data_IF_398064900379
#
_entry.id   IF_398064900379
#
_cell.length_a   1.000
_cell.length_b   1.000
_cell.length_c   1.000
_cell.angle_alpha   90.00
_cell.angle_beta   90.00
_cell.angle_gamma   90.00
#
_symmetry.space_group_name_H-M   'P 1'
#
loop_
_entity.id
_entity.type
_entity.pdbx_description
1 polymer ?
#
# COMPACT_ATOMS: atom_id res chain seq x y z
N UNK A 1 20.29 17.97 -4.47
CA UNK A 1 18.98 17.23 -4.05
C UNK A 1 18.51 16.60 -5.46
N UNK A 2 18.70 15.13 -5.68
CA UNK A 2 17.95 14.29 -6.84
C UNK A 2 16.31 14.15 -6.50
N UNK A 3 16.15 14.36 -8.17
CA UNK A 3 14.43 14.33 -7.78
C UNK A 3 14.00 12.88 -8.43
N UNK A 4 12.97 11.90 -8.20
CA UNK A 4 12.41 10.54 -8.36
C UNK A 4 10.99 10.96 -8.85
N UNK A 5 11.02 10.76 -10.29
CA UNK A 5 9.70 11.42 -10.95
C UNK A 5 9.76 10.10 -11.92
N UNK A 6 10.33 9.14 -12.54
CA UNK A 6 9.76 8.02 -12.36
C UNK A 6 9.41 6.92 -12.08
N UNK A 7 8.55 5.98 -11.56
CA UNK A 7 8.27 4.70 -10.81
C UNK A 7 7.77 3.67 -11.58
N UNK A 8 8.38 2.48 -11.85
CA UNK A 8 8.05 1.41 -11.99
C UNK A 8 7.50 -0.09 -11.62
N UNK A 9 6.22 -0.89 -11.73
CA UNK A 9 6.04 -1.91 -10.85
C UNK A 9 7.53 -2.60 -10.73
N UNK A 10 7.68 -3.24 -9.43
CA UNK A 10 8.26 -4.70 -9.18
C UNK A 10 8.49 -5.43 -10.30
N UNK A 11 9.75 -6.02 -10.82
CA UNK A 11 9.94 -6.63 -12.34
C UNK A 11 10.00 -5.88 -13.44
N UNK A 12 9.44 -4.41 -13.37
CA UNK A 12 9.22 -3.66 -14.94
C UNK A 12 10.56 -2.77 -15.10
N UNK A 13 11.78 -2.63 -13.76
CA UNK A 13 12.38 -1.85 -14.08
C UNK A 13 14.12 -2.21 -13.88
N UNK A 14 15.00 -1.83 -14.79
CA UNK A 14 16.19 -3.04 -14.56
C UNK A 14 16.98 -2.63 -13.07
N UNK A 15 16.76 -3.57 -12.46
CA UNK A 15 17.29 -3.96 -11.09
C UNK A 15 18.91 -4.14 -10.98
N UNK A 16 19.73 -4.71 -12.16
CA UNK A 16 21.01 -4.22 -12.05
C UNK A 16 21.73 -3.26 -12.00
N UNK A 17 20.69 -1.92 -12.03
CA UNK A 17 21.21 -0.44 -11.85
C UNK A 17 20.46 -0.26 -10.98
N UNK A 18 20.55 -0.68 -9.56
CA UNK A 18 20.06 -0.53 -8.30
C UNK A 18 21.06 0.17 -7.78
N UNK A 19 20.93 1.75 -7.42
CA UNK A 19 21.82 2.55 -6.32
C UNK A 19 21.64 2.31 -4.94
N UNK A 20 20.55 2.13 -4.69
CA UNK A 20 20.02 2.05 -3.12
C UNK A 20 19.19 1.88 -2.61
N UNK A 21 18.30 1.90 -1.73
CA UNK A 21 17.43 1.91 -1.10
C UNK A 21 16.39 2.83 -0.47
N UNK A 22 14.88 2.38 -0.31
CA UNK A 22 14.30 3.42 -0.31
C UNK A 22 13.49 2.60 1.45
N UNK A 23 13.46 2.50 1.84
CA UNK A 23 12.83 1.96 3.35
C UNK A 23 11.44 2.63 3.83
N UNK A 24 9.98 2.38 3.03
CA UNK A 24 9.28 3.56 3.44
C UNK A 24 7.73 2.69 4.18
N UNK A 25 7.26 3.35 5.09
CA UNK A 25 6.07 2.99 5.28
C UNK A 25 4.82 3.33 4.47
N UNK A 26 3.66 2.41 5.07
CA UNK A 26 2.23 2.68 4.34
C UNK A 26 2.10 3.92 3.64
N UNK A 27 2.47 5.27 4.74
CA UNK A 27 1.93 6.01 4.36
C UNK A 27 3.10 7.26 3.21
N UNK A 28 4.52 7.03 4.02
CA UNK A 28 5.04 7.23 2.28
C UNK A 28 5.40 6.52 1.08
N UNK A 29 4.80 4.97 1.00
CA UNK A 29 4.39 4.79 -0.02
C UNK A 29 3.37 5.08 -1.04
N UNK A 30 2.65 6.30 -0.30
CA UNK A 30 1.08 6.57 -0.85
C UNK A 30 1.47 7.69 -1.26
N UNK A 31 2.86 8.53 -1.55
CA UNK A 31 2.29 10.23 -1.50
C UNK A 31 2.88 10.36 -3.06
N UNK A 32 2.60 11.42 -3.72
CA UNK A 32 2.75 11.97 -4.75
C UNK A 32 4.18 12.52 -4.76
N UNK A 33 4.38 13.59 -3.53
CA UNK A 33 6.04 14.39 -3.69
C UNK A 33 5.69 14.74 -1.80
N UNK A 34 7.37 14.28 -1.54
CA UNK A 34 7.75 13.97 -0.12
C UNK A 34 9.30 14.20 -0.12
N UNK A 35 10.07 14.66 0.68
CA UNK A 35 10.95 14.60 0.65
C UNK A 35 11.89 13.06 1.43
N UNK A 36 12.63 12.72 0.80
CA UNK A 36 12.36 11.09 1.03
C UNK A 36 14.15 10.90 1.51
N UNK A 37 15.11 10.25 2.70
CA UNK A 37 15.66 9.72 2.76
C UNK A 37 16.55 8.59 2.36
N UNK A 38 17.30 8.05 1.34
CA UNK A 38 17.52 7.41 1.05
C UNK A 38 18.31 6.02 1.99
N UNK A 39 18.21 4.57 2.29
CA UNK A 39 18.90 4.43 3.66
C UNK A 39 20.64 4.28 3.35
N UNK A 40 21.39 4.51 2.62
CA UNK A 40 22.92 4.91 2.00
C UNK A 40 22.35 6.55 2.47
N UNK A 41 21.43 7.36 3.04
CA UNK A 41 22.13 8.68 3.91
C UNK A 41 21.95 9.92 2.73
N UNK A 42 21.61 10.10 1.84
CA UNK A 42 20.90 10.66 -0.04
C UNK A 42 19.35 11.24 0.16
N UNK A 43 19.28 12.19 0.43
CA UNK A 43 18.34 12.98 0.23
C UNK A 43 17.67 13.09 -1.26
N UNK A 44 16.35 12.77 -1.31
CA UNK A 44 15.86 12.82 -2.46
C UNK A 44 14.65 12.87 -2.59
N UNK A 45 14.04 14.11 -3.38
CA UNK A 45 12.49 14.67 -3.43
C UNK A 45 11.81 13.50 -4.55
N UNK A 46 10.95 13.16 -4.26
CA UNK A 46 10.09 12.37 -4.74
C UNK A 46 8.90 13.20 -5.31
N UNK A 47 8.55 13.33 -6.89
CA UNK A 47 7.72 13.97 -7.41
C UNK A 47 7.26 13.28 -8.04
N UNK A 48 6.19 12.62 -8.29
CA UNK A 48 5.82 12.33 -9.30
C UNK A 48 3.95 12.64 -9.84
N UNK A 49 4.21 12.49 -11.04
CA UNK A 49 2.63 13.09 -11.64
C UNK A 49 1.68 12.84 -10.98
N UNK A 50 1.42 12.14 -10.53
CA UNK A 50 0.24 11.82 -9.62
C UNK A 50 0.79 10.50 -8.44
N UNK A 51 -0.33 10.48 -7.49
CA UNK A 51 0.23 9.70 -6.41
C UNK A 51 0.21 8.04 -6.92
N UNK A 52 0.43 7.31 -6.23
CA UNK A 52 0.90 5.82 -6.67
C UNK A 52 1.04 4.98 -5.67
N UNK A 53 0.34 4.16 -5.35
CA UNK A 53 0.72 3.26 -4.12
C UNK A 53 2.06 1.92 -4.88
N UNK A 54 2.95 2.68 -3.75
CA UNK A 54 4.22 2.07 -4.48
C UNK A 54 4.43 0.86 -3.37
N UNK A 55 4.71 -0.59 -3.67
CA UNK A 55 4.73 -2.21 -3.46
C UNK A 55 6.37 -2.49 -2.67
N UNK A 56 6.70 -2.82 -2.08
CA UNK A 56 8.02 -3.75 -2.15
C UNK A 56 7.93 -3.98 -3.05
N UNK A 57 9.76 -3.62 -3.48
CA UNK A 57 10.59 -3.80 -5.03
C UNK A 57 10.06 -2.74 -5.84
N UNK A 58 9.48 -2.20 -5.69
CA UNK A 58 8.99 -0.87 -6.97
C UNK A 58 10.37 -0.65 -7.07
N UNK A 59 10.58 0.40 -8.03
CA UNK A 59 12.09 1.24 -8.41
C UNK A 59 11.47 2.74 -8.50
N UNK A 60 12.26 3.45 -8.74
CA UNK A 60 11.85 4.40 -8.80
C UNK A 60 13.75 5.48 -9.30
N UNK A 61 13.10 5.81 -10.62
CA UNK A 61 14.25 6.67 -11.06
C UNK A 61 14.70 8.21 -11.35
N UNK A 62 16.18 8.60 -10.46
CA UNK A 62 16.57 9.70 -10.07
C UNK A 62 16.64 10.54 -11.32
N UNK A 63 16.57 11.52 -11.43
CA UNK A 63 17.03 12.67 -12.52
C UNK A 63 18.59 11.90 -13.20
N UNK A 64 19.37 11.88 -12.66
CA UNK A 64 21.15 11.19 -13.32
C UNK A 64 20.56 9.73 -13.88
N UNK A 65 19.48 9.12 -13.62
CA UNK A 65 19.28 8.00 -14.47
C UNK A 65 19.54 6.69 -13.14
N UNK A 66 20.03 6.94 -12.27
CA UNK A 66 20.12 5.76 -11.58
C UNK A 66 18.42 5.42 -10.45
N UNK A 67 18.47 4.09 -10.23
CA UNK A 67 16.97 3.34 -9.10
C UNK A 67 17.69 3.19 -8.03
N UNK A 68 16.28 3.57 -7.38
CA UNK A 68 16.24 3.28 -6.12
C UNK A 68 15.13 2.27 -5.70
N UNK A 69 15.59 1.23 -4.93
CA UNK A 69 14.81 0.00 -4.81
C UNK A 69 13.70 0.30 -3.54
N UNK A 70 12.30 0.67 -3.66
CA UNK A 70 11.13 0.62 -2.19
C UNK A 70 11.37 -0.64 -1.53
N UNK A 71 11.64 -0.81 -0.45
CA UNK A 71 11.47 -1.67 0.43
C UNK A 71 10.30 -0.91 1.63
N UNK A 72 9.87 -2.07 1.88
CA UNK A 72 7.99 -1.76 2.61
C UNK A 72 8.99 -2.00 4.06
N UNK A 73 8.81 -0.69 4.66
CA UNK A 73 9.17 -0.75 6.21
C UNK A 73 8.25 -1.82 7.18
N UNK A 74 9.00 -2.21 8.02
CA UNK A 74 8.27 -3.42 9.09
C UNK A 74 7.56 -1.97 9.86
N UNK A 75 5.75 -2.19 10.58
CA UNK A 75 5.62 -0.95 11.30
C UNK A 75 4.18 -2.03 12.04
N UNK A 76 3.81 -1.24 12.77
CA UNK A 76 2.78 -2.01 13.52
C UNK A 76 1.68 -2.23 12.90
N UNK A 77 1.39 -3.45 12.74
CA UNK A 77 0.03 -4.08 12.21
C UNK A 77 -0.95 -4.96 13.27
N UNK A 78 -1.85 -5.26 13.46
CA UNK A 78 -3.08 -6.19 13.61
C UNK A 78 -3.30 -6.97 12.69
N UNK A 79 -2.81 -8.05 13.44
CA UNK A 79 -3.33 -9.38 12.73
C UNK A 79 -4.36 -10.15 13.15
N UNK A 80 -5.53 -9.88 12.30
CA UNK A 80 -6.74 -10.64 12.44
C UNK A 80 -7.13 -12.01 11.97
N UNK A 81 -7.56 -13.34 12.77
CA UNK A 81 -8.08 -14.41 12.72
C UNK A 81 -9.07 -14.50 13.22
N UNK A 82 -9.98 -16.02 12.77
CA UNK A 82 -11.17 -16.59 13.19
C UNK A 82 -11.07 -17.85 12.65
N UNK A 83 -11.68 -18.57 14.10
CA UNK A 83 -11.91 -20.15 14.24
C UNK A 83 -12.80 -20.83 12.87
N UNK A 84 -13.76 -19.67 13.05
CA UNK A 84 -14.60 -20.02 11.62
C UNK A 84 -14.25 -19.46 10.03
N UNK A 85 -13.89 -19.72 9.54
CA UNK A 85 -13.43 -19.43 8.06
C UNK A 85 -14.09 -18.42 7.45
N UNK A 86 -15.79 -18.54 7.21
CA UNK A 86 -16.79 -18.04 6.76
C UNK A 86 -16.68 -16.61 7.54
N UNK A 87 -16.26 -16.97 9.12
CA UNK A 87 -16.47 -15.53 10.07
C UNK A 87 -15.24 -14.90 9.30
N UNK A 88 -14.14 -15.44 8.87
CA UNK A 88 -13.52 -14.47 8.46
C UNK A 88 -13.14 -13.49 7.42
N UNK A 89 -13.96 -14.26 6.05
CA UNK A 89 -14.86 -13.71 5.01
C UNK A 89 -15.39 -12.51 5.25
N UNK A 90 -16.64 -12.48 6.26
CA UNK A 90 -17.63 -11.44 6.51
C UNK A 90 -16.54 -10.34 6.93
N UNK A 91 -15.47 -10.84 7.85
CA UNK A 91 -14.49 -9.52 8.15
C UNK A 91 -13.80 -8.61 7.70
N UNK A 92 -13.49 -9.76 6.54
CA UNK A 92 -12.58 -8.67 5.12
C UNK A 92 -13.94 -7.76 4.65
N UNK A 93 -15.25 -8.44 4.24
CA UNK A 93 -15.89 -7.95 3.57
C UNK A 93 -16.23 -6.60 4.71
N UNK A 94 -16.23 -6.46 5.84
CA UNK A 94 -16.68 -5.57 6.70
C UNK A 94 -15.68 -4.33 6.94
N UNK A 95 -14.46 -4.64 6.98
CA UNK A 95 -13.69 -3.66 6.98
C UNK A 95 -13.08 -2.89 5.19
N UNK A 96 -13.38 -3.84 3.87
CA UNK A 96 -13.31 -3.36 2.86
C UNK A 96 -14.79 -2.53 2.44
N UNK A 97 -15.99 -2.49 3.09
CA UNK A 97 -17.00 -1.41 3.37
C UNK A 97 -16.92 -0.65 4.07
N UNK A 98 -15.41 0.01 5.17
CA UNK A 98 -15.63 0.81 5.57
C UNK A 98 -14.32 1.55 5.09
N UNK A 99 -13.81 1.26 3.66
CA UNK A 99 -12.56 2.04 2.91
C UNK A 99 -11.17 1.64 4.01
N UNK A 100 -11.47 0.65 4.81
CA UNK A 100 -9.87 0.13 5.66
C UNK A 100 -8.98 -0.53 4.87
N UNK A 101 -7.79 0.23 4.72
CA UNK A 101 -6.79 -0.60 3.98
C UNK A 101 -6.60 -2.11 4.89
N UNK A 102 -6.74 -2.91 3.94
CA UNK A 102 -6.15 -4.41 4.50
C UNK A 102 -6.12 -5.19 3.74
N UNK A 103 -4.85 -5.91 4.27
CA UNK A 103 -3.84 -6.98 3.77
C UNK A 103 -4.36 -7.94 4.03
N UNK A 104 -4.84 -8.89 2.59
CA UNK A 104 -5.35 -10.27 2.31
C UNK A 104 -4.24 -11.31 2.64
N UNK A 105 -3.85 -12.21 3.76
CA UNK A 105 -3.26 -13.18 3.47
C UNK A 105 -4.01 -14.59 3.72
N UNK A 106 -2.57 -15.68 3.68
CA UNK A 106 -3.63 -16.92 4.16
C UNK A 106 -4.25 -16.88 5.17
N UNK A 107 -5.58 -17.31 5.64
CA UNK A 107 -6.25 -17.01 7.01
C UNK A 107 -6.20 -16.28 7.75
N UNK A 108 -5.24 -15.42 7.34
CA UNK A 108 -4.85 -13.79 8.29
C UNK A 108 -5.42 -12.67 7.46
N UNK A 109 -6.32 -11.77 8.06
CA UNK A 109 -6.27 -10.30 7.55
C UNK A 109 -5.18 -9.37 8.19
N UNK A 110 -4.56 -8.53 7.86
CA UNK A 110 -3.48 -7.09 8.50
C UNK A 110 -4.35 -5.86 8.36
N UNK A 111 -4.51 -5.07 9.33
CA UNK A 111 -4.41 -4.29 9.53
C UNK A 111 -3.84 -2.94 9.92
N UNK A 112 -3.95 -1.97 9.91
CA UNK A 112 -3.15 -0.79 10.91
C UNK A 112 -3.79 -0.74 11.97
N UNK A 113 -3.25 -0.62 12.98
CA UNK A 113 -3.80 -0.45 14.93
C UNK A 113 -5.00 0.81 14.56
N UNK A 114 -6.29 0.57 14.77
CA UNK A 114 -7.40 1.30 15.04
C UNK A 114 -8.26 0.91 16.14
N UNK A 115 -8.22 1.55 17.26
CA UNK A 115 -9.03 1.14 18.57
C UNK A 115 -10.59 1.01 18.74
N UNK A 116 -11.23 1.59 17.30
CA UNK A 116 -12.52 1.37 17.15
C UNK A 116 -12.63 0.56 16.28
N UNK A 117 -12.03 -0.23 15.13
CA UNK A 117 -12.06 -1.25 14.40
C UNK A 117 -11.77 -2.73 15.32
N UNK A 118 -11.03 -1.93 16.03
CA UNK A 118 -10.62 -3.33 16.91
C UNK A 118 -11.94 -4.17 17.97
N UNK A 119 -11.99 -2.88 18.41
CA UNK A 119 -13.25 -2.95 19.13
C UNK A 119 -14.39 -4.01 18.72
N UNK A 120 -15.04 -3.45 17.34
CA UNK A 120 -15.68 -4.33 16.36
C UNK A 120 -15.40 -5.52 15.63
N UNK A 121 -14.16 -5.87 15.75
CA UNK A 121 -13.40 -7.20 15.34
C UNK A 121 -13.35 -7.93 16.52
N UNK A 122 -13.21 -7.57 17.70
CA UNK A 122 -13.84 -8.39 18.77
C UNK A 122 -14.97 -8.99 18.98
N UNK A 123 -16.04 -7.80 18.80
CA UNK A 123 -17.11 -8.05 19.34
C UNK A 123 -17.61 -9.43 18.28
N UNK A 124 -17.25 -9.29 17.01
CA UNK A 124 -17.24 -10.46 16.19
C UNK A 124 -16.75 -11.94 16.37
N UNK A 125 -15.51 -12.00 17.34
CA UNK A 125 -15.03 -13.04 17.80
C UNK A 125 -14.26 -13.27 17.23
N UNK A 126 -13.37 -12.16 16.36
CA UNK A 126 -12.07 -12.11 15.92
C UNK A 126 -10.47 -12.49 17.12
N UNK A 127 -9.79 -12.82 16.84
CA UNK A 127 -8.90 -12.83 17.18
C UNK A 127 -7.39 -12.42 17.16
N UNK A 128 -7.18 -10.96 17.60
CA UNK A 128 -5.61 -9.72 17.42
C UNK A 128 -4.72 -10.21 18.09
N UNK A 129 -3.78 -9.80 17.27
CA UNK A 129 -2.17 -10.10 17.59
C UNK A 129 -1.69 -9.00 16.93
N UNK A 130 -0.92 -8.15 17.48
CA UNK A 130 -0.39 -7.20 17.44
C UNK A 130 1.28 -7.61 17.07
N UNK A 131 1.66 -7.01 15.30
CA UNK A 131 2.89 -7.53 14.70
C UNK A 131 3.60 -6.41 14.42
N UNK A 132 4.85 -6.46 14.09
CA UNK A 132 6.11 -5.80 13.16
C UNK A 132 6.11 -6.51 12.16
N UNK A 133 5.31 -5.78 11.04
CA UNK A 133 5.37 -6.26 9.62
C UNK A 133 5.52 -5.45 8.68
N UNK A 134 6.14 -5.59 7.47
CA UNK A 134 5.55 -4.35 5.72
C UNK A 134 4.48 -4.70 6.01
N UNK A 135 3.56 -3.37 5.72
CA UNK A 135 1.93 -3.67 5.43
C UNK A 135 1.60 -3.07 3.67
N UNK A 136 1.00 -4.19 2.86
CA UNK A 136 0.85 -3.96 1.57
C UNK A 136 -0.46 -4.11 1.47
N UNK A 137 -1.64 -3.28 2.09
CA UNK A 137 -2.92 -3.43 1.79
C UNK A 137 -3.70 -3.63 0.39
N UNK A 138 -4.83 -4.20 0.07
CA UNK A 138 -5.07 -4.62 -1.38
C UNK A 138 -5.64 -3.41 -2.24
N UNK A 139 -5.41 -3.34 -3.04
CA UNK A 139 -5.08 -1.63 -3.76
C UNK A 139 -7.07 -1.46 -4.37
N UNK A 140 -7.67 -2.66 -4.22
CA UNK A 140 -9.22 -2.39 -4.32
C UNK A 140 -9.59 -2.60 -5.91
N UNK A 141 -10.54 -2.96 -6.59
CA UNK A 141 -10.93 -3.06 -8.00
C UNK A 141 -10.45 -1.79 -8.66
N UNK A 142 -10.15 -0.73 -8.43
CA UNK A 142 -10.36 0.45 -8.66
C UNK A 142 -8.80 0.76 -7.98
N UNK A 143 -7.71 0.08 -8.14
CA UNK A 143 -6.52 0.31 -7.54
C UNK A 143 -5.90 1.17 -8.58
N UNK A 144 -5.19 1.96 -8.01
CA UNK A 144 -3.58 2.82 -8.73
C UNK A 144 -3.03 1.71 -9.37
N UNK A 145 -2.84 1.10 -9.33
CA UNK A 145 -1.81 0.06 -9.92
C UNK A 145 -1.66 -0.23 -11.31
N UNK A 146 -2.62 -0.04 -12.26
CA UNK A 146 -3.20 -0.27 -13.66
C UNK A 146 -3.31 1.37 -14.35
N UNK A 147 -3.66 2.55 -13.32
CA UNK A 147 -3.69 3.77 -14.55
C UNK A 147 -4.86 3.49 -14.83
N UNK A 148 -5.59 2.49 -14.70
CA UNK A 148 -7.12 2.47 -15.47
C UNK A 148 -8.26 3.70 -14.62
N UNK A 149 -8.28 4.92 -15.22
CA UNK A 149 -9.30 5.42 -15.07
C UNK A 149 -10.54 5.09 -15.93
N UNK A 150 -10.95 4.49 -15.05
CA UNK A 150 -12.64 3.96 -15.31
C UNK A 150 -12.99 5.59 -14.99
N UNK A 151 -12.69 6.41 -15.80
CA UNK A 151 -13.90 7.52 -15.75
C UNK A 151 -15.41 6.88 -15.98
N UNK A 152 -15.53 7.39 -14.79
CA UNK A 152 -17.05 6.77 -14.65
C UNK A 152 -17.46 8.07 -15.79
N UNK A 153 -17.95 7.20 -17.11
CA UNK A 153 -19.04 7.73 -18.03
C UNK A 153 -20.21 8.12 -17.01
N UNK A 154 -20.25 9.19 -16.62
CA UNK A 154 -21.76 10.13 -16.00
C UNK A 154 -22.74 9.41 -17.06
N UNK A 155 -23.10 7.88 -16.75
CA UNK A 155 -24.32 7.45 -17.62
C UNK A 155 -25.26 8.45 -16.83
N UNK A 156 -25.97 9.25 -17.70
CA UNK A 156 -27.04 10.09 -17.68
C UNK A 156 -27.95 9.26 -17.83
N UNK A 157 -28.76 8.39 -17.00
CA UNK A 157 -29.75 8.15 -16.78
C UNK A 157 -30.66 9.04 -16.82
N UNK A 158 -30.92 9.41 -18.48
CA UNK A 158 -32.50 9.66 -18.88
C UNK A 158 -33.59 8.86 -18.51
N UNK A 159 -33.98 8.93 -17.47
CA UNK A 159 -35.46 8.19 -16.80
C UNK A 159 -36.50 9.26 -17.87
N UNK A 160 -36.86 8.67 -18.83
CA UNK A 160 -38.03 9.45 -19.63
C UNK A 160 -38.90 8.99 -18.34
#
# INVERSE_FOLDING_TARGET
>A
MQNASIHRPAGHWPKEKVAGTLTLDFDARHRRRIRLTADQGENVLLDLPKAVAMADGDGLQLEDGRWLEVQAAAESIVEVRHKDPHQLIRLAWHLGNRHLPTEIRDHVLRIRPDHVIEEMLHGFGAELAKVQAPFQPEGGAYGNDHGHHHGHGDGEHHHD
#
